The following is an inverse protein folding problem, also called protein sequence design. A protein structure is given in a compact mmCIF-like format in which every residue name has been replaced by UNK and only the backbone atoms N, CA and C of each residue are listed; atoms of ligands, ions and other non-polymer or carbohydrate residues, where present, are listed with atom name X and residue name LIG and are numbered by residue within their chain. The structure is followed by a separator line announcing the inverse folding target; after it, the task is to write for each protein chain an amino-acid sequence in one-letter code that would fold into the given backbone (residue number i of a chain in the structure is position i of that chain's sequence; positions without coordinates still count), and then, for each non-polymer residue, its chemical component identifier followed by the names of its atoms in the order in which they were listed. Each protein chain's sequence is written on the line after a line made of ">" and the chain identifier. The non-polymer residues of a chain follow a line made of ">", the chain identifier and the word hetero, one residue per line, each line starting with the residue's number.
data_IF_964135490425
#
_entry.id   IF_964135490425
#
_cell.length_a   1.000
_cell.length_b   1.000
_cell.length_c   1.000
_cell.angle_alpha   90.00
_cell.angle_beta   90.00
_cell.angle_gamma   90.00
#
_symmetry.space_group_name_H-M   'P 1'
#
loop_
_entity.id
_entity.type
_entity.pdbx_description
1 polymer ?
#
# COMPACT_ATOMS: atom_id res chain seq x y z
N UNK A 1 -40.96 -19.95 7.39
CA UNK A 1 -40.89 -19.37 6.31
C UNK A 1 -39.33 -18.78 6.63
N UNK A 2 -38.43 -19.19 5.64
CA UNK A 2 -37.11 -18.22 4.95
C UNK A 2 -37.41 -16.86 4.72
N UNK A 3 -36.95 -15.79 5.25
CA UNK A 3 -36.81 -14.51 4.62
C UNK A 3 -35.90 -14.68 3.44
N UNK A 4 -36.83 -14.46 2.10
CA UNK A 4 -36.19 -14.50 0.44
C UNK A 4 -34.55 -13.58 0.50
N UNK A 5 -35.43 -12.31 1.13
CA UNK A 5 -34.21 -10.95 0.83
C UNK A 5 -33.27 -10.94 1.92
N UNK A 6 -32.64 -11.99 2.76
CA UNK A 6 -31.87 -12.12 3.57
C UNK A 6 -29.88 -11.63 2.32
N UNK A 7 -29.75 -10.35 1.91
CA UNK A 7 -28.71 -10.24 1.17
C UNK A 7 -27.83 -10.09 2.00
N UNK A 8 -26.65 -11.79 1.15
CA UNK A 8 -25.69 -11.93 2.29
C UNK A 8 -24.75 -10.95 2.50
N UNK A 9 -24.32 -10.68 3.62
CA UNK A 9 -23.40 -9.69 3.82
C UNK A 9 -22.08 -10.51 3.07
N UNK A 10 -21.69 -8.91 1.96
CA UNK A 10 -20.60 -9.35 1.50
C UNK A 10 -19.43 -9.70 2.78
N UNK A 11 -18.86 -10.86 2.85
CA UNK A 11 -17.39 -10.88 3.71
C UNK A 11 -16.84 -9.83 4.19
N UNK A 12 -17.14 -9.35 5.12
CA UNK A 12 -16.11 -8.48 5.55
C UNK A 12 -14.57 -9.09 4.93
N UNK A 13 -13.70 -8.45 4.40
CA UNK A 13 -12.29 -8.70 4.10
C UNK A 13 -11.93 -8.57 5.59
N UNK A 14 -11.58 -9.25 6.61
CA UNK A 14 -10.50 -8.58 7.39
C UNK A 14 -9.50 -8.42 7.73
N UNK A 15 -9.48 -6.93 7.58
CA UNK A 15 -7.89 -5.94 7.55
C UNK A 15 -6.88 -6.40 7.98
N UNK A 16 -5.77 -6.80 7.41
CA UNK A 16 -4.66 -8.04 8.18
C UNK A 16 -3.94 -6.99 9.27
N UNK A 17 -3.45 -7.70 10.30
CA UNK A 17 -2.73 -6.59 11.53
C UNK A 17 -1.55 -7.10 10.96
N UNK A 18 -1.15 -6.22 9.87
CA UNK A 18 -0.07 -6.37 9.22
C UNK A 18 0.94 -5.26 9.34
N UNK A 19 2.08 -4.97 9.76
CA UNK A 19 3.09 -4.34 9.90
C UNK A 19 3.63 -3.37 9.08
N UNK A 20 3.89 -4.07 7.72
CA UNK A 20 4.66 -4.07 6.58
C UNK A 20 3.62 -4.66 5.36
N UNK A 21 3.79 -3.27 4.71
CA UNK A 21 3.49 -3.49 3.19
C UNK A 21 4.35 -3.62 2.22
N UNK A 22 4.65 -4.24 1.22
CA UNK A 22 4.90 -4.47 -0.43
C UNK A 22 4.15 -3.93 -1.21
N UNK A 23 4.26 -2.99 -2.11
CA UNK A 23 3.85 -1.92 -3.59
C UNK A 23 5.25 -2.53 -4.55
N UNK A 24 4.65 -3.32 -5.54
CA UNK A 24 5.34 -3.01 -6.84
C UNK A 24 4.38 -2.05 -7.43
N UNK A 25 5.23 -1.90 -8.43
CA UNK A 25 5.01 -0.39 -9.44
C UNK A 25 5.43 -0.70 -10.97
N UNK A 26 5.17 0.10 -12.17
CA UNK A 26 5.97 -0.32 -13.01
C UNK A 26 6.38 1.08 -13.72
N UNK A 27 7.37 1.75 -12.61
CA UNK A 27 7.93 2.85 -12.24
C UNK A 27 9.80 2.73 -13.53
N UNK A 28 9.91 3.86 -14.34
CA UNK A 28 11.20 3.67 -14.37
C UNK A 28 12.80 4.37 -13.64
N UNK A 29 11.69 4.84 -12.55
CA UNK A 29 12.85 5.47 -11.60
C UNK A 29 12.57 5.94 -10.42
N UNK A 30 13.29 6.08 -9.60
CA UNK A 30 13.03 7.04 -8.35
C UNK A 30 12.13 8.08 -8.59
N UNK A 31 12.41 8.63 -9.53
CA UNK A 31 12.19 10.69 -9.83
C UNK A 31 10.43 9.94 -10.30
N UNK A 32 10.62 9.13 -11.07
CA UNK A 32 9.13 9.29 -11.36
C UNK A 32 8.06 8.84 -9.78
N UNK A 33 8.64 7.50 -9.49
CA UNK A 33 7.95 7.36 -8.43
C UNK A 33 7.40 8.86 -7.19
N UNK A 34 8.53 9.28 -7.20
CA UNK A 34 8.41 10.12 -5.98
C UNK A 34 7.84 11.58 -6.74
N UNK A 35 7.48 12.04 -7.77
CA UNK A 35 6.75 12.56 -9.15
C UNK A 35 5.61 12.42 -8.88
N UNK A 36 5.64 11.08 -9.29
CA UNK A 36 4.17 10.80 -9.21
C UNK A 36 3.34 10.54 -7.70
N UNK A 37 3.94 10.21 -6.57
CA UNK A 37 3.23 10.62 -5.48
C UNK A 37 2.99 12.00 -5.00
N UNK A 38 3.98 13.01 -5.34
CA UNK A 38 3.54 14.32 -4.91
C UNK A 38 2.19 14.76 -6.32
N UNK A 39 2.56 14.63 -7.44
CA UNK A 39 1.66 15.04 -8.30
C UNK A 39 0.06 14.28 -8.23
N UNK A 40 -0.07 13.14 -7.76
CA UNK A 40 -1.40 12.47 -7.48
C UNK A 40 -2.28 12.57 -6.79
N UNK A 41 -1.21 12.83 -5.40
CA UNK A 41 -1.90 12.98 -4.18
C UNK A 41 -1.65 14.91 -3.65
N UNK A 42 -1.74 15.41 -4.67
CA UNK A 42 -1.59 16.71 -4.53
C UNK A 42 -2.35 17.39 -3.08
N UNK A 43 -2.08 18.03 -2.35
CA UNK A 43 -2.95 18.49 -0.96
C UNK A 43 -3.69 17.42 -0.33
N UNK A 44 -3.02 16.35 -0.31
CA UNK A 44 -3.49 15.11 0.67
C UNK A 44 -2.18 14.59 1.06
N UNK A 45 -1.28 13.80 0.70
CA UNK A 45 0.10 13.58 0.84
C UNK A 45 1.88 14.26 0.29
N UNK A 46 2.64 14.64 1.50
CA UNK A 46 3.76 14.69 0.71
C UNK A 46 4.72 13.69 1.23
N UNK A 47 5.62 13.47 0.55
CA UNK A 47 6.82 12.70 0.41
C UNK A 47 8.09 13.63 0.26
N UNK A 48 8.89 13.37 1.61
CA UNK A 48 9.92 13.51 2.01
C UNK A 48 11.00 12.21 2.49
N UNK A 49 12.19 12.09 1.96
CA UNK A 49 13.08 11.18 2.23
C UNK A 49 12.21 9.31 2.71
N UNK A 50 12.12 9.56 3.46
CA UNK A 50 11.41 8.05 3.76
C UNK A 50 10.17 8.03 4.40
N UNK A 51 9.81 9.47 4.80
CA UNK A 51 8.42 9.93 5.36
C UNK A 51 7.61 10.19 4.44
N UNK A 52 6.11 9.66 4.69
CA UNK A 52 4.95 9.95 3.55
C UNK A 52 4.46 10.57 4.82
N UNK A 53 3.86 11.69 4.53
CA UNK A 53 2.58 12.14 5.61
C UNK A 53 1.81 13.05 5.00
N UNK A 54 0.55 12.57 5.92
CA UNK A 54 -0.76 12.94 5.41
C UNK A 54 -1.32 14.19 5.66
N UNK A 55 -1.19 15.43 5.20
CA UNK A 55 -1.61 16.19 5.49
C UNK A 55 -2.13 17.27 6.08
N UNK A 56 -3.28 16.24 6.65
CA UNK A 56 -4.87 16.50 7.06
C UNK A 56 -4.97 15.88 8.28
N UNK A 57 -4.47 14.88 8.23
CA UNK A 57 -4.45 13.84 9.59
C UNK A 57 -3.23 14.00 10.36
N UNK A 58 -2.17 14.55 10.07
CA UNK A 58 -0.59 14.00 10.03
C UNK A 58 0.45 13.09 10.61
N UNK A 59 -0.80 12.07 10.39
CA UNK A 59 0.04 10.61 10.42
C UNK A 59 0.89 10.86 9.02
N UNK A 60 2.10 10.27 9.72
CA UNK A 60 3.11 9.50 8.66
C UNK A 60 2.82 8.26 8.71
N UNK A 61 4.22 7.40 7.53
CA UNK A 61 4.42 6.24 7.22
C UNK A 61 5.50 6.26 7.07
N UNK A 62 6.10 5.28 7.85
CA UNK A 62 7.74 4.63 6.93
C UNK A 62 7.59 4.45 5.77
N UNK A 63 8.24 4.53 4.68
CA UNK A 63 8.80 4.63 2.87
C UNK A 63 9.86 4.48 2.56
N UNK A 64 9.88 2.88 1.87
CA UNK A 64 11.22 3.52 1.29
C UNK A 64 10.78 2.79 -0.34
N UNK A 65 11.37 3.74 -0.76
CA UNK A 65 11.85 2.64 -2.33
C UNK A 65 13.22 1.50 -2.66
N UNK A 66 12.60 0.60 -3.38
CA UNK A 66 13.32 -0.39 -3.43
C UNK A 66 13.76 -0.98 -4.58
N UNK A 67 14.51 -1.07 -4.90
CA UNK A 67 15.00 -1.94 -6.45
C UNK A 67 14.91 -3.35 -6.70
N UNK A 68 14.26 -4.09 -7.40
CA UNK A 68 14.79 -5.57 -7.53
C UNK A 68 15.89 -5.60 -7.48
N UNK A 69 17.02 -5.35 -7.91
CA UNK A 69 18.32 -5.41 -7.26
C UNK A 69 19.05 -5.43 -6.15
N UNK A 70 18.00 -5.15 -5.53
CA UNK A 70 18.58 -4.96 -3.88
C UNK A 70 17.99 -6.43 -3.16
N UNK A 71 17.53 -7.30 -4.18
CA UNK A 71 17.40 -8.55 -3.22
C UNK A 71 17.88 -9.47 -4.51
N UNK A 72 18.68 -10.66 -3.43
CA UNK A 72 18.77 -11.67 -3.77
C UNK A 72 18.37 -13.21 -3.76
N UNK A 73 16.90 -12.78 -3.73
CA UNK A 73 16.08 -13.81 -3.79
C UNK A 73 14.71 -13.34 -3.56
N UNK A 74 14.35 -13.92 -4.99
CA UNK A 74 12.87 -13.58 -5.24
C UNK A 74 12.35 -14.14 -5.22
N UNK A 75 12.43 -14.96 -4.18
CA UNK A 75 11.08 -15.96 -3.97
C UNK A 75 9.50 -15.75 -3.79
N UNK A 76 9.75 -14.34 -2.94
CA UNK A 76 8.21 -13.68 -2.50
C UNK A 76 8.40 -12.58 -3.82
N UNK A 77 9.37 -12.56 -4.69
CA UNK A 77 8.68 -11.30 -6.09
C UNK A 77 7.98 -12.14 -7.13
N UNK A 78 8.48 -13.14 -7.24
CA UNK A 78 7.67 -14.88 -8.45
C UNK A 78 6.54 -14.04 -8.30
N UNK A 79 5.69 -13.58 -7.84
CA UNK A 79 4.49 -12.83 -8.27
C UNK A 79 4.04 -11.36 -8.61
N UNK A 80 5.57 -10.90 -8.61
CA UNK A 80 5.95 -9.24 -9.55
C UNK A 80 6.99 -9.06 -10.11
N UNK A 81 7.29 -10.54 -10.91
CA UNK A 81 8.56 -10.63 -11.77
C UNK A 81 8.73 -9.50 -12.74
N UNK A 82 7.78 -8.58 -12.85
CA UNK A 82 7.72 -7.67 -14.05
C UNK A 82 7.68 -6.54 -13.35
N UNK A 83 7.94 -6.25 -12.29
CA UNK A 83 8.06 -4.79 -12.06
C UNK A 83 9.23 -4.96 -11.38
N UNK A 84 10.35 -3.81 -11.28
CA UNK A 84 11.75 -3.16 -11.03
C UNK A 84 11.90 -2.45 -10.11
N UNK A 85 10.48 -1.94 -9.41
CA UNK A 85 10.69 -1.13 -8.29
C UNK A 85 9.35 -1.45 -7.26
N UNK A 86 10.26 -1.62 -5.93
CA UNK A 86 9.05 -1.82 -4.56
C UNK A 86 8.99 -0.23 -3.88
N UNK A 87 7.73 -0.29 -3.52
CA UNK A 87 7.99 0.67 -2.46
C UNK A 87 7.71 -0.54 -0.64
N UNK A 88 8.36 -0.57 0.14
CA UNK A 88 8.26 -1.08 0.99
C UNK A 88 7.30 0.45 1.89
N UNK A 89 6.37 0.11 2.71
CA UNK A 89 5.77 0.85 3.87
C UNK A 89 5.42 0.29 4.98
N UNK A 90 6.17 0.69 6.32
CA UNK A 90 6.25 0.45 7.45
C UNK A 90 5.60 1.14 8.16
N UNK A 91 4.53 0.79 9.14
CA UNK A 91 3.65 1.52 10.19
C UNK A 91 4.62 1.19 11.41
N UNK A 92 5.02 2.91 11.63
CA UNK A 92 5.48 3.15 13.00
C UNK A 92 4.47 3.02 13.96
N UNK A 93 5.19 2.71 15.27
CA UNK A 93 3.86 2.55 15.99
C UNK A 93 3.06 3.93 16.58
N UNK A 94 1.99 4.04 16.06
CA UNK A 94 1.07 5.06 16.00
C UNK A 94 -0.13 4.69 17.15
N UNK A 95 -0.50 5.28 18.26
CA UNK A 95 -1.32 4.62 18.71
C UNK A 95 -2.95 5.28 18.47
N UNK A 96 -4.11 4.26 18.19
CA UNK A 96 -5.23 4.11 17.82
C UNK A 96 -5.57 4.25 16.58
N UNK A 97 -6.82 3.68 16.14
CA UNK A 97 -7.11 3.55 14.72
C UNK A 97 -6.82 3.42 13.41
N UNK A 98 -5.17 3.04 13.17
CA UNK A 98 -4.35 2.95 11.85
C UNK A 98 -5.13 2.53 10.31
N UNK A 99 -6.32 1.60 10.78
CA UNK A 99 -6.66 0.85 9.53
C UNK A 99 -6.99 2.11 8.41
N UNK A 100 -7.95 2.69 8.67
CA UNK A 100 -8.34 3.77 7.46
C UNK A 100 -6.79 4.71 6.80
N UNK A 101 -6.28 4.98 7.91
CA UNK A 101 -4.98 5.89 7.52
C UNK A 101 -3.51 4.81 6.38
N UNK A 102 -3.85 3.82 7.17
CA UNK A 102 -3.16 2.90 6.62
C UNK A 102 -3.80 2.45 4.80
N UNK A 103 -5.43 2.27 4.88
CA UNK A 103 -5.63 2.43 3.72
C UNK A 103 -5.58 3.66 2.64
N UNK A 104 -5.77 4.52 3.19
CA UNK A 104 -5.42 5.91 2.60
C UNK A 104 -3.82 6.05 2.09
N UNK A 105 -2.70 5.44 3.11
CA UNK A 105 -1.94 5.42 2.72
C UNK A 105 -1.19 4.82 1.28
N UNK A 106 -1.98 3.55 1.36
CA UNK A 106 -1.92 2.42 0.20
C UNK A 106 -2.49 2.88 -0.85
N UNK A 107 -3.43 3.64 -0.83
CA UNK A 107 -4.44 4.11 -2.12
C UNK A 107 -3.23 5.29 -2.52
N UNK A 108 -2.69 6.28 -1.84
CA UNK A 108 -2.16 6.88 -2.35
C UNK A 108 -0.98 6.79 -2.63
N UNK A 109 -0.48 5.47 -2.39
CA UNK A 109 0.99 4.99 -3.64
C UNK A 109 -0.11 4.50 -4.72
N UNK A 110 -1.11 3.79 -4.67
CA UNK A 110 -1.64 2.90 -5.92
C UNK A 110 -2.34 4.05 -6.54
N UNK A 111 -2.56 4.91 -6.32
CA UNK A 111 -3.03 5.88 -7.22
C UNK A 111 -1.48 6.66 -8.09
N UNK A 112 -0.25 6.42 -7.39
CA UNK A 112 0.59 6.66 -8.08
C UNK A 112 1.63 6.02 -8.85
N UNK A 113 0.50 4.63 -9.33
CA UNK A 113 0.89 3.78 -10.05
C UNK A 113 1.93 2.13 -9.33
N UNK A 114 0.88 2.06 -7.98
CA UNK A 114 1.55 0.93 -7.60
C UNK A 114 0.15 0.32 -8.21
N UNK A 115 0.51 -1.56 -8.14
CA UNK A 115 0.01 -2.42 -9.37
C UNK A 115 -1.17 -3.09 -8.03
N UNK A 116 -0.79 -3.44 -6.65
CA UNK A 116 -0.82 -4.29 -5.80
C UNK A 116 -0.49 -4.04 -4.62
N UNK A 117 -1.06 -3.90 -3.33
CA UNK A 117 -0.38 -4.17 -1.97
C UNK A 117 -0.09 -5.42 -1.28
N UNK A 118 1.05 -6.69 -1.26
CA UNK A 118 1.31 -7.21 -0.87
C UNK A 118 1.40 -7.26 1.01
N UNK A 119 0.82 -7.90 1.96
CA UNK A 119 1.09 -7.50 3.34
C UNK A 119 1.84 -8.20 3.71
N UNK A 120 2.84 -8.30 4.30
CA UNK A 120 4.12 -9.52 4.78
C UNK A 120 3.41 -10.84 5.50
N UNK A 121 3.11 -10.23 6.52
CA UNK A 121 3.22 -11.05 7.40
C UNK A 121 1.84 -12.34 7.23
N UNK A 122 0.64 -12.06 6.75
CA UNK A 122 -0.63 -12.07 6.32
C UNK A 122 -0.38 -13.41 4.86
N UNK A 123 1.15 -12.98 3.99
CA UNK A 123 0.95 -13.02 3.12
C UNK A 123 -0.32 -12.94 2.12
N UNK A 124 -0.90 -12.11 2.43
CA UNK A 124 -2.36 -12.06 1.57
C UNK A 124 -1.51 -10.73 0.33
N UNK A 125 -2.23 -10.71 -0.89
CA UNK A 125 -2.32 -9.55 -1.97
C UNK A 125 -3.80 -8.91 -2.29
N UNK A 126 -3.47 -7.69 -2.25
CA UNK A 126 -4.76 -7.41 -2.22
C UNK A 126 -4.70 -6.31 -3.33
N UNK A 127 -5.53 -6.29 -4.93
CA UNK A 127 -5.87 -5.51 -6.04
C UNK A 127 -5.90 -4.32 -5.43
N UNK A 128 -6.06 -3.10 -6.18
CA UNK A 128 -6.54 -1.92 -5.97
C UNK A 128 -7.86 -1.56 -5.46
N UNK A 129 -8.35 -2.66 -6.61
CA UNK A 129 -9.73 -2.68 -6.00
C UNK A 129 -10.50 -3.27 -4.65
N UNK A 130 -10.18 -4.12 -4.00
CA UNK A 130 -10.35 -4.97 -2.92
C UNK A 130 -9.35 -4.16 -1.84
N UNK A 131 -8.50 -3.02 -1.94
CA UNK A 131 -7.78 -2.60 -1.34
C UNK A 131 -8.53 -1.85 0.14
N UNK A 132 -9.79 -1.11 -1.12
CA UNK A 132 -10.29 -0.30 -0.16
C UNK A 132 -11.73 -0.98 0.65
N UNK A 133 -11.34 -2.01 0.97
CA UNK A 133 -13.00 -3.12 1.68
C UNK A 133 -12.55 -3.42 2.96
#
# INVERSE_FOLDING_TARGET
>A
MKNPFRRKKKPQVEFPNDEVFWIPGNWNDRSEIVGSIAKNNMNEFVFAGYIMLNMNTQESFGIQILEKSDFDNLDFFGKFKDSDFFIRMDLTESEYNQQESIIKAGNAILKAGGLSIFAEKSSLIYSAESWNT
#
